data_IF_878692547273
#
_entry.id   IF_878692547273
#
_cell.length_a   1.000
_cell.length_b   1.000
_cell.length_c   1.000
_cell.angle_alpha   90.00
_cell.angle_beta   90.00
_cell.angle_gamma   90.00
#
_symmetry.space_group_name_H-M   'P 1'
#
loop_
_entity.id
_entity.type
_entity.pdbx_description
1 polymer ?
#
# COMPACT_ATOMS: atom_id res chain seq x y z
N UNK A 1 -2.21 45.24 18.03
CA UNK A 1 -2.81 43.94 19.05
C UNK A 1 -1.83 42.99 18.75
N UNK A 2 -0.68 42.89 20.01
CA UNK A 2 0.45 41.85 19.91
C UNK A 2 0.37 40.38 21.09
N UNK A 3 0.48 39.47 20.29
CA UNK A 3 0.26 38.34 20.76
C UNK A 3 1.21 38.27 22.15
N UNK A 4 0.36 37.38 23.40
CA UNK A 4 1.08 37.32 24.26
C UNK A 4 2.04 36.43 23.97
N UNK A 5 3.57 36.95 25.14
CA UNK A 5 4.48 35.67 24.98
C UNK A 5 4.12 34.09 25.94
N UNK A 6 4.87 33.42 25.45
CA UNK A 6 5.31 31.96 26.19
C UNK A 6 4.49 31.41 27.03
N UNK A 7 3.45 30.40 25.55
CA UNK A 7 3.33 29.13 25.88
C UNK A 7 4.14 28.33 25.74
N UNK A 8 5.02 28.51 27.36
CA UNK A 8 6.06 27.04 27.60
C UNK A 8 4.80 25.94 26.89
N UNK A 9 4.66 25.39 25.52
CA UNK A 9 4.31 24.04 25.87
C UNK A 9 5.32 22.99 26.44
N UNK A 10 5.01 22.53 27.48
CA UNK A 10 5.64 21.46 27.84
C UNK A 10 5.59 20.39 26.80
N UNK A 11 7.07 19.98 26.51
CA UNK A 11 7.31 19.18 24.98
C UNK A 11 6.39 17.91 25.36
N UNK A 12 5.72 17.94 24.25
CA UNK A 12 4.72 16.99 24.21
C UNK A 12 5.11 15.57 24.15
N UNK A 13 5.25 14.84 24.99
CA UNK A 13 5.59 13.68 25.43
C UNK A 13 5.90 12.76 23.98
N UNK A 14 7.32 12.21 23.67
CA UNK A 14 7.31 11.98 22.64
C UNK A 14 6.41 10.98 21.66
N UNK A 15 5.99 11.20 20.79
CA UNK A 15 5.17 10.10 20.11
C UNK A 15 5.81 9.12 19.83
N UNK A 16 5.22 7.84 19.96
CA UNK A 16 5.58 6.68 19.31
C UNK A 16 5.11 6.48 17.65
N UNK A 17 5.53 5.41 16.48
CA UNK A 17 5.00 5.51 15.29
C UNK A 17 3.64 4.98 15.41
N UNK A 18 3.93 3.72 16.51
CA UNK A 18 2.47 2.52 16.05
C UNK A 18 1.95 3.67 17.04
N UNK A 19 2.02 4.72 17.92
CA UNK A 19 0.88 5.47 18.51
C UNK A 19 0.33 6.17 17.50
N UNK A 20 1.02 6.90 16.63
CA UNK A 20 0.80 8.02 15.97
C UNK A 20 -0.16 7.07 14.51
N UNK A 21 0.32 6.12 14.46
CA UNK A 21 -0.58 5.28 12.78
C UNK A 21 -1.73 4.98 13.94
N UNK A 22 -2.20 4.05 14.95
CA UNK A 22 -3.00 3.42 15.84
C UNK A 22 -3.91 5.20 15.48
N UNK A 23 -3.54 5.93 16.37
CA UNK A 23 -4.45 7.41 16.04
C UNK A 23 -5.19 7.76 15.04
N UNK A 24 -3.90 7.31 13.59
CA UNK A 24 -4.64 8.03 12.16
C UNK A 24 -5.84 7.08 12.13
N UNK A 25 -5.51 5.54 12.24
CA UNK A 25 -6.40 4.67 12.18
C UNK A 25 -7.90 5.28 12.85
N UNK A 26 -7.91 5.34 13.93
CA UNK A 26 -8.56 6.21 14.54
C UNK A 26 -9.91 7.36 14.08
N UNK A 27 -8.80 8.40 14.23
CA UNK A 27 -9.21 9.73 14.02
C UNK A 27 -8.59 10.10 12.92
N UNK A 28 -8.33 9.92 11.71
CA UNK A 28 -7.48 10.38 10.72
C UNK A 28 -7.52 12.39 10.59
N UNK A 29 -6.78 13.29 10.16
CA UNK A 29 -6.39 14.02 10.76
C UNK A 29 -5.66 14.72 9.36
N UNK A 30 -6.51 15.87 8.16
CA UNK A 30 -5.87 16.47 7.06
C UNK A 30 -5.08 17.63 7.66
N UNK A 31 -4.34 17.73 6.76
CA UNK A 31 -2.84 18.63 7.19
C UNK A 31 -2.65 19.65 5.49
N UNK A 32 -2.51 20.25 5.56
CA UNK A 32 -2.16 20.82 4.34
C UNK A 32 -1.05 20.82 3.84
N UNK A 33 0.34 20.63 4.88
CA UNK A 33 1.42 20.36 4.47
C UNK A 33 2.17 18.98 5.21
N UNK A 34 3.23 18.43 4.61
CA UNK A 34 3.70 17.31 4.98
C UNK A 34 4.61 17.37 6.31
N UNK A 35 4.45 16.73 7.00
CA UNK A 35 5.01 16.37 8.04
C UNK A 35 6.51 16.98 8.51
N UNK A 36 7.11 17.40 9.03
CA UNK A 36 8.24 17.87 9.18
C UNK A 36 9.47 16.98 9.49
N UNK A 37 9.59 16.31 8.56
CA UNK A 37 10.34 14.97 8.73
C UNK A 37 11.89 15.71 9.03
N UNK A 38 13.14 15.43 9.92
CA UNK A 38 14.69 16.02 9.85
C UNK A 38 14.96 15.32 8.98
N UNK A 39 14.78 14.19 8.14
CA UNK A 39 15.85 14.29 6.76
C UNK A 39 15.27 12.79 6.18
N UNK A 40 15.82 12.21 4.94
CA UNK A 40 15.71 11.09 4.09
C UNK A 40 15.49 9.72 5.13
N UNK A 41 16.23 9.98 5.71
CA UNK A 41 16.76 8.50 6.84
C UNK A 41 15.81 8.45 7.98
N UNK A 42 15.29 8.90 8.22
CA UNK A 42 14.08 9.12 9.01
C UNK A 42 12.90 8.82 8.65
N UNK A 43 12.84 9.25 6.97
CA UNK A 43 11.43 8.76 6.24
C UNK A 43 11.75 7.28 6.25
N UNK A 44 12.42 6.53 5.73
CA UNK A 44 12.67 5.66 5.37
C UNK A 44 12.73 4.23 6.15
N UNK A 45 13.20 5.17 7.67
CA UNK A 45 13.07 3.98 8.76
C UNK A 45 11.32 3.92 9.00
N UNK A 46 10.86 5.19 9.18
CA UNK A 46 9.29 5.17 9.19
C UNK A 46 8.60 4.29 8.40
N UNK A 47 9.21 4.07 7.14
CA UNK A 47 8.31 3.16 5.89
C UNK A 47 8.49 1.87 6.25
N UNK A 48 10.01 1.40 6.72
CA UNK A 48 10.58 0.03 6.69
C UNK A 48 9.70 -0.39 7.81
N UNK A 49 9.83 0.71 8.78
CA UNK A 49 8.77 -0.28 10.90
C UNK A 49 7.53 -0.16 9.80
N UNK A 50 6.47 0.65 9.63
CA UNK A 50 5.37 0.71 8.83
C UNK A 50 5.24 -0.65 7.50
N UNK A 51 5.97 -0.98 7.54
CA UNK A 51 6.23 -2.20 6.15
C UNK A 51 5.86 -3.56 7.33
N UNK A 52 6.56 -3.98 7.87
CA UNK A 52 7.10 -4.76 9.02
C UNK A 52 5.83 -4.84 10.04
N UNK A 53 4.80 -3.88 10.47
CA UNK A 53 3.97 -3.59 11.24
C UNK A 53 2.75 -4.06 9.94
N UNK A 54 2.70 -3.79 8.59
CA UNK A 54 2.03 -4.41 7.57
C UNK A 54 2.12 -5.84 7.20
N UNK A 55 3.49 -6.21 7.48
CA UNK A 55 3.54 -7.86 7.30
C UNK A 55 2.95 -8.27 8.11
N UNK A 56 3.22 -8.32 9.31
CA UNK A 56 2.84 -8.81 10.23
C UNK A 56 1.29 -8.79 10.28
N UNK A 57 0.49 -8.33 9.76
CA UNK A 57 -1.16 -7.71 9.78
C UNK A 57 -1.37 -8.82 8.84
N UNK A 58 -0.57 -8.34 7.84
CA UNK A 58 -1.41 -9.55 6.28
C UNK A 58 -0.79 -10.39 6.77
N UNK A 59 -0.19 -11.53 7.32
CA UNK A 59 0.09 -12.73 7.25
C UNK A 59 -0.88 -13.58 7.48
N UNK A 60 -1.49 -12.98 8.59
CA UNK A 60 -2.98 -13.89 8.87
C UNK A 60 -3.70 -13.87 8.32
N UNK A 61 -4.16 -12.55 7.67
CA UNK A 61 -5.16 -12.42 6.66
C UNK A 61 -5.09 -13.49 5.33
N UNK A 62 -3.57 -13.15 4.92
CA UNK A 62 -3.49 -13.74 3.65
C UNK A 62 -3.46 -15.85 3.90
N UNK A 63 -3.25 -15.96 5.26
CA UNK A 63 -3.67 -17.55 5.59
C UNK A 63 -5.20 -17.63 5.61
N UNK A 64 -5.92 -16.72 5.98
CA UNK A 64 -7.50 -16.86 6.15
C UNK A 64 -8.26 -16.77 4.53
N UNK A 65 -7.12 -15.93 3.68
CA UNK A 65 -7.92 -15.91 2.08
C UNK A 65 -7.45 -17.09 1.50
N UNK A 66 -6.09 -17.73 2.10
CA UNK A 66 -5.86 -19.16 1.25
C UNK A 66 -6.86 -20.23 1.74
N UNK A 67 -7.13 -20.44 3.06
CA UNK A 67 -8.28 -21.47 3.50
C UNK A 67 -9.69 -21.16 3.03
N UNK A 68 -9.91 -20.02 2.65
CA UNK A 68 -11.36 -19.85 2.11
C UNK A 68 -11.56 -19.88 0.44
N UNK A 69 -9.89 -20.08 -0.03
CA UNK A 69 -10.31 -20.32 -1.52
C UNK A 69 -9.63 -21.77 -1.60
N UNK A 70 -9.62 -22.23 -0.91
CA UNK A 70 -9.43 -23.94 -0.94
C UNK A 70 -11.05 -24.33 -0.71
N UNK A 71 -11.72 -23.53 0.55
CA UNK A 71 -12.99 -24.13 0.76
C UNK A 71 -14.03 -24.31 -0.77
N UNK A 72 -13.97 -23.10 -1.59
CA UNK A 72 -14.53 -22.52 -2.59
C UNK A 72 -14.10 -23.48 -4.11
N UNK A 73 -13.19 -24.22 -3.77
CA UNK A 73 -12.30 -25.00 -5.34
C UNK A 73 -12.61 -23.85 -6.07
N UNK A 74 -11.41 -22.87 -5.79
CA UNK A 74 -10.89 -22.03 -6.34
C UNK A 74 -10.03 -22.74 -7.78
N UNK A 75 -9.52 -22.66 -9.33
CA UNK A 75 -8.43 -22.98 -9.51
C UNK A 75 -7.22 -21.39 -9.23
N UNK A 76 -6.20 -22.24 -9.75
CA UNK A 76 -4.84 -21.75 -10.15
C UNK A 76 -5.29 -20.26 -10.72
N UNK A 77 -4.55 -19.09 -10.02
CA UNK A 77 -4.58 -17.94 -10.28
C UNK A 77 -4.21 -17.27 -11.52
N UNK A 78 -5.16 -16.73 -12.27
CA UNK A 78 -5.01 -15.80 -13.52
C UNK A 78 -3.00 -15.18 -13.72
N UNK A 79 -2.97 -14.82 -12.51
CA UNK A 79 -1.98 -14.20 -12.06
C UNK A 79 -0.80 -14.92 -12.01
N UNK A 80 -0.74 -15.81 -11.69
CA UNK A 80 0.28 -16.85 -11.83
C UNK A 80 0.93 -17.30 -13.17
N UNK A 81 0.12 -17.79 -14.14
CA UNK A 81 0.18 -17.54 -15.17
C UNK A 81 1.17 -16.69 -16.37
N UNK A 82 0.33 -15.47 -15.87
CA UNK A 82 1.16 -13.90 -16.45
C UNK A 82 2.85 -13.92 -15.49
N UNK A 83 2.53 -14.06 -14.55
CA UNK A 83 4.42 -14.36 -13.97
C UNK A 83 5.15 -14.83 -14.36
N UNK A 84 4.54 -16.47 -14.67
CA UNK A 84 5.41 -17.42 -15.39
C UNK A 84 5.42 -17.19 -16.76
N UNK A 85 4.63 -16.61 -17.44
CA UNK A 85 4.71 -16.37 -19.26
C UNK A 85 5.31 -14.94 -19.42
N UNK A 86 5.89 -14.12 -18.38
CA UNK A 86 6.42 -12.81 -19.17
C UNK A 86 7.49 -12.82 -18.74
N UNK A 87 8.51 -12.28 -19.28
CA UNK A 87 9.99 -11.77 -19.69
C UNK A 87 10.31 -11.24 -17.75
N UNK A 88 11.15 -11.50 -17.02
CA UNK A 88 11.90 -10.70 -16.12
C UNK A 88 11.91 -9.13 -15.82
N UNK A 89 12.25 -8.87 -16.84
CA UNK A 89 12.37 -7.38 -17.11
C UNK A 89 10.98 -6.70 -17.23
N UNK A 90 10.09 -7.06 -18.08
CA UNK A 90 9.05 -6.94 -18.14
C UNK A 90 7.80 -7.26 -17.02
N UNK A 91 8.18 -7.97 -16.25
CA UNK A 91 7.40 -8.46 -15.13
C UNK A 91 7.92 -7.08 -13.84
N UNK A 92 9.12 -7.13 -13.54
CA UNK A 92 9.86 -6.17 -12.41
C UNK A 92 9.27 -4.37 -13.49
N UNK A 93 9.52 -4.86 -13.97
CA UNK A 93 9.48 -2.83 -14.67
C UNK A 93 7.71 -2.50 -14.92
N UNK A 94 6.71 -3.64 -14.99
CA UNK A 94 5.34 -3.57 -14.74
C UNK A 94 4.72 -3.71 -13.62
N UNK A 95 5.46 -4.45 -12.86
CA UNK A 95 4.99 -5.05 -11.64
C UNK A 95 5.14 -4.15 -9.77
N UNK A 96 6.57 -3.78 -10.37
CA UNK A 96 7.28 -2.73 -9.25
C UNK A 96 7.13 -1.81 -9.50
N UNK A 97 7.05 -1.16 -10.75
CA UNK A 97 7.16 0.20 -11.15
C UNK A 97 5.81 0.39 -11.78
N UNK A 98 5.35 0.40 -12.66
CA UNK A 98 4.02 0.74 -13.65
C UNK A 98 3.13 0.76 -12.78
N UNK A 99 2.44 -0.72 -12.25
CA UNK A 99 1.19 -0.49 -11.39
C UNK A 99 1.39 0.13 -10.09
N UNK A 100 2.33 0.08 -9.35
CA UNK A 100 2.65 1.11 -8.03
C UNK A 100 2.26 2.45 -8.68
N UNK A 101 3.19 2.96 -9.58
CA UNK A 101 2.70 4.13 -10.29
C UNK A 101 0.77 5.15 -10.51
N UNK A 102 0.80 3.77 -11.22
CA UNK A 102 -0.66 3.70 -12.04
C UNK A 102 -1.97 4.17 -10.48
N UNK A 103 -1.04 2.93 -9.70
CA UNK A 103 -2.43 3.08 -8.63
C UNK A 103 -2.40 4.00 -7.78
N UNK A 104 -1.11 4.00 -7.33
CA UNK A 104 -1.00 5.17 -6.32
C UNK A 104 -1.56 6.97 -6.76
N UNK A 105 -1.24 6.89 -8.38
CA UNK A 105 -2.17 8.06 -9.12
C UNK A 105 -3.28 8.08 -8.92
N UNK A 106 -3.99 6.72 -8.99
CA UNK A 106 -5.30 6.70 -8.70
C UNK A 106 -5.92 6.86 -7.74
N UNK A 107 -5.43 6.27 -6.47
CA UNK A 107 -5.87 6.14 -5.09
C UNK A 107 -5.82 7.17 -4.52
N UNK A 108 -4.34 7.30 -4.44
CA UNK A 108 -3.52 8.32 -3.68
C UNK A 108 -3.39 9.91 -3.59
N UNK A 109 -3.36 9.98 -5.26
CA UNK A 109 -3.29 11.37 -5.08
C UNK A 109 -4.55 12.64 -4.42
N UNK A 110 -5.55 11.58 -4.66
CA UNK A 110 -6.86 12.19 -4.40
C UNK A 110 -6.92 13.24 -3.10
N UNK A 111 -5.70 11.60 -1.98
CA UNK A 111 -6.25 12.10 -0.91
C UNK A 111 -5.67 13.35 -0.34
N UNK A 112 -4.83 14.31 -0.97
CA UNK A 112 -4.91 15.80 -0.72
C UNK A 112 -5.28 16.78 -1.62
N UNK A 113 -6.22 17.79 -1.15
CA UNK A 113 -6.82 18.63 -2.24
C UNK A 113 -5.89 19.16 -2.74
N UNK A 114 -6.04 19.54 -4.38
CA UNK A 114 -5.73 20.32 -5.42
C UNK A 114 -5.89 19.74 -6.83
N UNK A 115 -6.51 20.89 -7.43
CA UNK A 115 -6.89 20.36 -9.06
C UNK A 115 -6.49 19.61 -9.44
N UNK A 116 -5.14 19.59 -9.98
CA UNK A 116 -4.06 18.01 -10.40
C UNK A 116 -4.72 17.01 -9.89
N UNK A 117 -4.82 16.68 -8.39
CA UNK A 117 -4.60 15.88 -7.71
C UNK A 117 -6.26 15.34 -7.41
N UNK A 118 -7.06 15.89 -8.02
CA UNK A 118 -9.05 15.32 -7.93
C UNK A 118 -8.40 14.96 -10.06
N UNK A 119 -8.16 16.01 -10.79
CA UNK A 119 -8.26 15.88 -12.25
C UNK A 119 -7.95 14.92 -12.81
N UNK A 120 -6.59 14.64 -12.41
CA UNK A 120 -5.58 13.68 -13.02
C UNK A 120 -6.07 12.25 -12.27
N UNK A 121 -6.31 11.58 -11.47
CA UNK A 121 -6.96 10.29 -11.22
C UNK A 121 -8.20 10.24 -11.63
N UNK A 122 -8.96 10.60 -12.19
CA UNK A 122 -10.44 11.10 -12.41
C UNK A 122 -9.90 10.69 -14.12
N UNK A 123 -8.49 11.48 -14.82
CA UNK A 123 -8.83 10.73 -16.31
C UNK A 123 -8.23 9.35 -16.36
N UNK A 124 -7.20 9.28 -15.22
CA UNK A 124 -7.37 7.11 -15.33
C UNK A 124 -7.80 6.71 -15.33
N UNK A 125 -8.83 7.09 -13.92
CA UNK A 125 -10.34 5.92 -13.86
C UNK A 125 -11.37 6.12 -15.46
N UNK A 126 -11.88 7.42 -15.72
CA UNK A 126 -12.03 7.41 -16.87
C UNK A 126 -11.67 6.50 -17.99
N UNK A 127 -10.45 6.33 -18.13
CA UNK A 127 -9.66 5.45 -19.30
C UNK A 127 -9.53 3.96 -19.03
N UNK A 128 -9.98 3.75 -17.89
CA UNK A 128 -9.96 2.34 -17.72
C UNK A 128 -11.10 1.64 -17.42
N UNK A 129 -11.83 2.20 -17.67
CA UNK A 129 -13.55 1.82 -18.21
C UNK A 129 -13.20 1.28 -19.05
N UNK A 130 -13.48 0.01 -19.79
CA UNK A 130 -13.31 -0.28 -21.23
C UNK A 130 -14.30 -0.48 -21.75
N UNK A 131 -15.06 0.93 -22.35
CA UNK A 131 -16.21 1.19 -23.16
C UNK A 131 -16.06 2.06 -24.49
N UNK A 132 -16.92 1.80 -25.38
CA UNK A 132 -16.93 2.21 -26.52
C UNK A 132 -15.63 2.74 -27.08
N UNK A 133 -15.20 3.26 -28.27
CA UNK A 133 -13.75 3.57 -29.02
C UNK A 133 -12.73 3.77 -28.16
N UNK A 134 -11.67 3.52 -28.17
CA UNK A 134 -10.41 3.61 -27.23
C UNK A 134 -9.88 5.40 -27.64
N UNK A 135 -10.16 5.63 -28.55
CA UNK A 135 -9.79 6.93 -29.16
C UNK A 135 -11.00 7.79 -28.65
N UNK A 136 -11.63 7.79 -28.82
CA UNK A 136 -13.06 8.53 -28.54
C UNK A 136 -12.44 8.74 -26.77
N UNK A 137 -12.50 7.68 -26.34
CA UNK A 137 -12.36 7.08 -24.78
C UNK A 137 -11.16 7.84 -24.27
N UNK A 138 -10.12 8.10 -24.87
CA UNK A 138 -9.55 9.17 -24.48
C UNK A 138 -9.36 10.43 -24.40
N UNK A 139 -9.73 11.01 -25.46
CA UNK A 139 -9.94 12.60 -25.88
C UNK A 139 -11.28 13.04 -24.83
N UNK A 140 -12.48 12.08 -24.49
CA UNK A 140 -13.33 12.77 -23.61
C UNK A 140 -12.49 12.43 -22.23
N UNK A 141 -11.96 11.27 -22.14
CA UNK A 141 -11.14 11.54 -20.14
C UNK A 141 -10.54 12.51 -20.20
N UNK A 142 -9.57 12.77 -20.87
CA UNK A 142 -8.60 14.25 -21.00
C UNK A 142 -9.62 15.41 -21.08
N UNK A 143 -10.44 15.28 -21.77
CA UNK A 143 -11.80 16.67 -22.18
C UNK A 143 -12.11 17.02 -20.45
N UNK A 144 -12.65 16.13 -19.59
CA UNK A 144 -13.15 15.68 -18.94
C UNK A 144 -12.10 16.13 -17.88
N UNK A 145 -11.02 15.65 -17.83
CA UNK A 145 -9.75 15.79 -16.72
C UNK A 145 -9.59 17.44 -16.64
N UNK A 146 -9.28 18.22 -17.80
CA UNK A 146 -9.80 19.39 -18.31
C UNK A 146 -9.86 20.35 -17.67
N UNK A 147 -11.07 20.06 -17.72
CA UNK A 147 -12.61 20.78 -17.46
C UNK A 147 -12.71 20.70 -15.62
N UNK A 148 -12.56 19.62 -15.22
CA UNK A 148 -12.20 19.65 -14.10
C UNK A 148 -11.47 20.19 -13.47
N UNK A 149 -10.50 19.76 -14.07
CA UNK A 149 -8.86 21.06 -13.23
C UNK A 149 -9.09 22.43 -13.57
N UNK A 150 -9.93 22.87 -14.82
CA UNK A 150 -10.59 23.95 -15.11
C UNK A 150 -11.46 24.87 -14.04
N UNK A 151 -12.79 23.71 -13.47
CA UNK A 151 -13.69 23.89 -12.73
C UNK A 151 -13.21 24.32 -11.31
N UNK A 152 -12.45 23.16 -10.73
CA UNK A 152 -11.96 22.80 -9.59
C UNK A 152 -10.76 24.12 -9.17
N UNK A 153 -10.04 25.10 -10.15
CA UNK A 153 -9.05 26.29 -9.83
C UNK A 153 -9.71 27.21 -10.06
N UNK A 154 -10.67 27.54 -10.42
CA UNK A 154 -11.48 29.03 -10.92
C UNK A 154 -12.70 29.36 -9.91
N UNK A 155 -13.67 27.90 -9.72
CA UNK A 155 -14.67 28.16 -9.37
C UNK A 155 -14.40 27.42 -7.65
N UNK A 156 -13.84 26.57 -7.15
CA UNK A 156 -13.91 26.32 -5.67
C UNK A 156 -12.36 27.35 -5.01
N UNK A 157 -12.90 27.99 -4.04
CA UNK A 157 -12.02 28.25 -3.40
C UNK A 157 -11.10 27.60 -2.68
N UNK A 158 -9.58 27.57 -2.43
CA UNK A 158 -9.04 26.46 -2.09
C UNK A 158 -9.06 26.39 -0.54
N UNK A 159 -9.58 27.48 0.30
CA UNK A 159 -9.98 27.31 2.01
C UNK A 159 -11.09 26.28 1.81
N UNK A 160 -11.83 26.71 1.16
CA UNK A 160 -13.49 25.76 0.93
C UNK A 160 -12.78 24.59 0.68
N UNK A 161 -12.18 23.50 -0.46
CA UNK A 161 -11.68 22.66 -0.69
C UNK A 161 -10.88 22.06 0.37
N UNK A 162 -9.59 22.64 0.85
CA UNK A 162 -9.48 22.26 2.47
C UNK A 162 -10.15 22.01 3.68
N UNK A 163 -10.96 22.75 3.62
CA UNK A 163 -12.42 22.41 5.02
C UNK A 163 -13.05 21.29 4.67
N UNK A 164 -13.65 21.16 3.20
CA UNK A 164 -14.17 19.84 3.01
C UNK A 164 -13.28 18.71 3.32
N UNK A 165 -12.18 19.00 2.85
CA UNK A 165 -10.78 17.28 3.17
C UNK A 165 -10.94 17.46 4.98
N UNK A 166 -10.77 18.61 5.64
CA UNK A 166 -10.13 18.21 6.98
C UNK A 166 -12.02 17.68 7.48
N UNK A 167 -12.86 17.51 6.70
CA UNK A 167 -14.22 17.42 7.35
C UNK A 167 -14.65 16.41 6.94
N UNK A 168 -13.91 15.53 5.80
CA UNK A 168 -14.67 14.25 5.53
C UNK A 168 -13.39 12.96 5.19
N UNK A 169 -11.80 13.78 5.90
CA UNK A 169 -10.69 12.91 5.30
C UNK A 169 -10.69 11.53 5.36
N UNK A 170 -11.52 11.24 6.63
CA UNK A 170 -11.85 9.60 7.27
C UNK A 170 -12.10 9.02 6.24
N UNK A 171 -13.66 9.44 5.17
CA UNK A 171 -14.30 8.72 4.60
C UNK A 171 -13.64 8.52 3.03
N UNK A 172 -12.86 10.24 2.41
CA UNK A 172 -11.93 9.73 1.69
C UNK A 172 -10.71 8.61 1.83
N UNK A 173 -10.42 8.76 2.95
CA UNK A 173 -9.16 7.72 2.70
C UNK A 173 -9.95 6.10 2.84
N UNK A 174 -10.49 5.68 3.53
CA UNK A 174 -11.44 4.61 3.50
C UNK A 174 -11.96 4.00 2.64
N UNK A 175 -12.99 5.00 1.73
CA UNK A 175 -13.30 4.82 0.60
C UNK A 175 -12.47 4.41 -0.30
N UNK A 176 -10.91 5.41 -0.59
CA UNK A 176 -10.05 5.15 -1.09
C UNK A 176 -9.45 3.77 -1.06
N UNK A 177 -8.80 3.47 0.07
CA UNK A 177 -8.64 2.13 0.15
C UNK A 177 -9.16 0.74 -0.02
N UNK A 178 -10.76 1.02 0.18
CA UNK A 178 -12.10 0.30 -0.20
C UNK A 178 -12.12 0.18 -1.66
N UNK A 179 -12.21 1.11 -2.62
CA UNK A 179 -11.85 0.83 -3.89
C UNK A 179 -10.36 0.37 -4.50
N UNK A 180 -9.23 0.25 -3.71
CA UNK A 180 -8.70 0.14 -4.07
C UNK A 180 -8.38 -1.38 -3.96
N UNK A 181 -8.84 -2.34 -2.86
CA UNK A 181 -8.98 -3.54 -2.54
C UNK A 181 -10.42 -4.49 -3.91
N UNK A 182 -11.34 -2.93 -4.32
CA UNK A 182 -12.25 -3.98 -5.14
C UNK A 182 -12.22 -3.98 -6.25
N UNK A 183 -10.95 -3.37 -7.10
CA UNK A 183 -10.51 -2.90 -8.50
C UNK A 183 -9.71 -4.62 -8.31
N UNK A 184 -9.09 -5.03 -7.60
CA UNK A 184 -8.38 -6.31 -7.52
C UNK A 184 -9.28 -7.79 -7.48
N UNK A 185 -10.67 -7.26 -7.11
CA UNK A 185 -11.81 -8.67 -7.61
C UNK A 185 -11.93 -9.13 -8.77
N UNK A 186 -10.90 -8.38 -9.67
CA UNK A 186 -10.66 -9.06 -10.94
C UNK A 186 -9.77 -9.59 -11.23
N UNK A 187 -8.82 -9.83 -10.37
CA UNK A 187 -7.99 -10.74 -10.16
C UNK A 187 -7.93 -11.92 -9.82
N UNK A 188 -9.07 -12.64 -9.22
CA UNK A 188 -9.40 -13.50 -9.00
C UNK A 188 -10.55 -13.81 -9.99
N UNK A 189 -10.59 -15.52 -9.78
CA UNK A 189 -11.41 -16.40 -10.36
C UNK A 189 -13.11 -16.16 -9.70
N UNK A 190 -13.79 -16.19 -10.72
CA UNK A 190 -15.25 -16.02 -10.32
C UNK A 190 -16.03 -16.83 -9.08
N UNK A 191 -15.65 -18.13 -9.05
CA UNK A 191 -16.14 -18.90 -7.93
C UNK A 191 -15.45 -17.78 -6.35
N UNK A 192 -14.54 -17.45 -6.73
CA UNK A 192 -14.30 -16.49 -5.07
C UNK A 192 -14.63 -15.32 -4.69
N UNK A 193 -15.67 -14.90 -5.67
CA UNK A 193 -16.61 -13.70 -5.93
C UNK A 193 -17.07 -14.30 -4.44
N UNK A 194 -17.94 -14.88 -3.75
CA UNK A 194 -19.03 -15.23 -2.44
C UNK A 194 -17.79 -14.56 -1.11
N UNK A 195 -16.46 -14.97 -1.31
CA UNK A 195 -15.52 -14.43 -0.32
C UNK A 195 -14.87 -13.00 -0.78
N UNK A 196 -15.41 -12.36 -1.88
CA UNK A 196 -14.87 -11.06 -2.47
C UNK A 196 -14.21 -10.14 -0.84
N UNK A 197 -15.09 -9.78 -0.61
CA UNK A 197 -14.68 -9.06 0.90
C UNK A 197 -13.44 -9.78 1.92
N UNK A 198 -13.64 -11.19 1.64
CA UNK A 198 -11.92 -11.50 2.48
C UNK A 198 -10.98 -11.35 1.35
N UNK A 199 -10.91 -11.77 0.21
CA UNK A 199 -9.81 -12.16 -0.58
C UNK A 199 -8.90 -10.95 -0.95
N UNK A 200 -10.20 -9.53 -1.09
CA UNK A 200 -9.35 -8.31 -1.24
C UNK A 200 -8.93 -7.49 0.38
N UNK A 201 -9.03 -8.01 1.11
CA UNK A 201 -8.67 -7.52 2.28
C UNK A 201 -6.83 -7.18 2.60
N UNK A 202 -5.96 -7.98 1.75
CA UNK A 202 -4.75 -7.51 1.39
C UNK A 202 -4.63 -6.07 1.31
N UNK A 203 -5.14 -6.29 0.34
CA UNK A 203 -5.19 -4.67 -0.84
C UNK A 203 -5.83 -3.58 -0.01
N UNK A 204 -6.82 -3.67 0.94
CA UNK A 204 -7.35 -2.72 1.88
C UNK A 204 -6.66 -2.28 2.53
N UNK A 205 -5.88 -3.32 3.19
CA UNK A 205 -5.06 -3.33 4.64
C UNK A 205 -3.89 -2.86 4.08
N UNK A 206 -2.85 -2.59 3.08
CA UNK A 206 -1.89 -2.12 2.15
C UNK A 206 -2.18 -0.54 1.83
N UNK A 207 -3.59 -0.36 1.28
CA UNK A 207 -3.93 0.75 0.70
C UNK A 207 -4.10 1.86 1.81
N UNK A 208 -4.51 1.35 3.24
CA UNK A 208 -4.40 1.93 4.49
C UNK A 208 -3.13 2.39 4.54
N UNK A 209 -2.30 1.57 5.10
CA UNK A 209 -0.47 2.39 4.69
C UNK A 209 -0.25 3.18 4.04
N UNK A 210 -0.26 2.62 2.96
CA UNK A 210 0.14 3.69 1.80
C UNK A 210 -0.96 5.09 1.30
N UNK A 211 -2.06 4.94 2.19
CA UNK A 211 -2.52 6.03 2.95
C UNK A 211 -1.84 7.51 3.82
N UNK A 212 -1.48 6.27 4.77
CA UNK A 212 -0.86 7.10 5.74
C UNK A 212 0.54 7.53 5.24
N UNK A 213 1.17 6.28 4.60
CA UNK A 213 2.40 7.10 4.20
C UNK A 213 2.48 8.30 3.24
N UNK A 214 1.57 8.33 2.30
CA UNK A 214 1.04 9.44 1.41
C UNK A 214 0.69 10.82 2.07
N UNK A 215 -0.29 10.68 3.51
CA UNK A 215 -0.13 11.91 3.93
C UNK A 215 0.52 12.53 4.59
N UNK A 216 1.49 11.77 5.50
CA UNK A 216 3.02 11.68 6.37
C UNK A 216 3.89 12.23 5.59
N UNK A 217 4.56 11.62 4.85
CA UNK A 217 5.45 11.70 3.78
C UNK A 217 5.63 11.74 1.92
N UNK A 218 4.62 11.89 1.73
CA UNK A 218 4.51 12.54 0.03
C UNK A 218 4.06 11.33 -0.75
N UNK A 219 4.04 11.78 -2.05
CA UNK A 219 3.64 11.04 -2.79
C UNK A 219 4.55 9.75 -3.15
N UNK A 220 5.95 9.91 -3.58
CA UNK A 220 6.79 8.97 -4.24
C UNK A 220 7.75 8.32 -2.64
N UNK A 221 7.52 8.87 -1.74
CA UNK A 221 7.36 7.55 -0.54
C UNK A 221 6.49 6.91 -0.90
N UNK A 222 5.07 6.73 -0.84
CA UNK A 222 3.61 6.26 -1.25
C UNK A 222 4.28 5.37 -2.18
N UNK A 223 4.61 5.53 -3.68
CA UNK A 223 4.88 4.65 -4.49
C UNK A 223 6.15 3.71 -4.00
N UNK A 224 7.24 4.20 -3.66
CA UNK A 224 8.59 3.61 -3.13
C UNK A 224 8.18 2.64 -2.23
N UNK A 225 6.91 2.55 -1.44
CA UNK A 225 6.62 1.58 -0.63
C UNK A 225 6.13 0.63 -1.29
N UNK A 226 5.04 0.82 -2.18
CA UNK A 226 4.06 -0.03 -2.36
C UNK A 226 5.13 -0.67 -3.72
N UNK A 227 6.02 0.07 -4.13
CA UNK A 227 6.89 -1.14 -5.43
C UNK A 227 7.83 -1.69 -4.07
N UNK A 228 8.56 -1.51 -2.92
CA UNK A 228 8.78 -2.08 -2.39
C UNK A 228 8.05 -3.34 -1.75
N UNK A 229 6.41 -3.33 -1.81
CA UNK A 229 5.45 -4.70 -1.24
C UNK A 229 5.63 -5.48 -2.14
N UNK A 230 5.44 -4.87 -3.38
CA UNK A 230 5.41 -5.52 -4.95
C UNK A 230 6.51 -6.29 -5.09
N UNK A 231 7.82 -5.86 -4.83
CA UNK A 231 9.29 -6.15 -4.86
C UNK A 231 9.78 -7.76 -4.28
N UNK A 232 9.16 -7.91 -2.66
CA UNK A 232 9.18 -8.78 -2.06
C UNK A 232 7.64 -9.76 -2.41
N UNK A 233 6.86 -9.37 -2.45
CA UNK A 233 5.45 -10.30 -3.04
C UNK A 233 6.30 -11.36 -4.49
N UNK A 234 6.80 -10.70 -5.44
CA UNK A 234 7.15 -11.07 -6.78
C UNK A 234 8.52 -11.98 -6.68
N UNK A 235 9.41 -11.63 -5.81
CA UNK A 235 10.99 -11.83 -5.82
C UNK A 235 11.10 -13.08 -5.49
N UNK A 236 10.01 -14.34 -4.68
CA UNK A 236 10.24 -15.50 -4.55
C UNK A 236 9.87 -16.38 -5.89
N UNK A 237 8.91 -15.88 -6.51
CA UNK A 237 8.57 -16.38 -8.12
C UNK A 237 9.53 -15.95 -8.85
N UNK A 238 10.13 -15.03 -9.05
CA UNK A 238 11.19 -14.45 -10.03
C UNK A 238 12.28 -15.27 -10.06
N UNK A 239 12.82 -15.68 -8.69
CA UNK A 239 14.15 -16.37 -8.59
C UNK A 239 13.83 -17.99 -8.88
N UNK A 240 12.98 -18.29 -8.99
CA UNK A 240 12.41 -18.98 -9.52
C UNK A 240 12.72 -19.58 -11.32
N UNK A 241 12.11 -18.91 -11.91
CA UNK A 241 12.94 -18.31 -13.39
C UNK A 241 14.33 -18.78 -13.86
N UNK A 242 15.32 -18.79 -12.36
CA UNK A 242 16.03 -19.30 -12.49
C UNK A 242 17.12 -20.82 -12.35
N UNK A 243 15.92 -21.33 -12.07
CA UNK A 243 16.08 -23.11 -11.36
C UNK A 243 16.31 -23.57 -12.51
N UNK A 244 16.10 -25.71 -12.36
CA UNK A 244 16.08 -26.22 -13.13
C UNK A 244 14.73 -26.44 -13.89
N UNK A 245 14.64 -26.91 -15.64
CA UNK A 245 13.69 -27.36 -16.01
C UNK A 245 12.35 -28.03 -15.05
N UNK A 246 12.40 -29.06 -13.97
CA UNK A 246 12.09 -29.53 -12.81
C UNK A 246 11.32 -28.89 -11.95
N UNK A 247 12.33 -27.62 -11.44
CA UNK A 247 11.78 -26.81 -10.39
C UNK A 247 10.82 -25.44 -10.95
N UNK A 248 11.00 -25.44 -12.35
CA UNK A 248 10.32 -24.23 -12.98
C UNK A 248 8.88 -25.17 -13.46
N UNK A 249 9.29 -26.45 -13.93
CA UNK A 249 7.90 -27.07 -14.36
C UNK A 249 6.54 -27.27 -13.16
N UNK A 250 7.27 -27.31 -11.56
CA UNK A 250 6.31 -28.46 -10.54
C UNK A 250 6.42 -27.53 -9.34
N UNK A 251 7.19 -26.28 -9.53
CA UNK A 251 7.15 -25.18 -8.29
C UNK A 251 7.62 -25.75 -6.99
N UNK A 252 7.00 -24.96 -5.78
CA UNK A 252 7.23 -25.67 -4.69
C UNK A 252 6.07 -26.79 -3.97
N UNK A 253 4.84 -26.89 -4.97
CA UNK A 253 3.92 -27.88 -4.06
C UNK A 253 4.88 -29.10 -4.39
N UNK A 254 5.24 -29.61 -5.14
CA UNK A 254 5.63 -31.19 -5.78
C UNK A 254 7.64 -31.38 -5.59
N UNK A 255 7.87 -30.48 -4.88
CA UNK A 255 9.23 -30.48 -4.29
C UNK A 255 10.07 -31.96 -4.39
N UNK A 256 9.11 -33.31 -3.98
CA UNK A 256 9.72 -34.02 -3.48
C UNK A 256 9.57 -35.20 -4.84
N UNK A 257 9.24 -34.87 -6.21
CA UNK A 257 9.22 -35.43 -7.05
C UNK A 257 9.99 -34.94 -8.61
N UNK A 258 10.75 -33.55 -7.57
CA UNK A 258 11.47 -32.60 -8.53
C UNK A 258 13.46 -33.40 -8.26
N UNK A 259 14.01 -34.00 -9.12
CA UNK A 259 15.42 -34.03 -9.06
C UNK A 259 15.86 -32.74 -8.87
N UNK A 260 16.42 -32.05 -7.92
CA UNK A 260 16.91 -31.07 -7.46
C UNK A 260 18.24 -31.22 -7.79
N UNK A 261 19.02 -29.71 -8.40
CA UNK A 261 20.19 -29.63 -9.09
C UNK A 261 21.16 -29.07 -8.06
N UNK A 262 22.24 -28.51 -7.98
CA UNK A 262 23.08 -27.92 -7.57
C UNK A 262 22.62 -26.49 -7.17
N UNK A 263 21.78 -26.02 -8.33
CA UNK A 263 21.56 -24.66 -8.73
C UNK A 263 20.23 -24.45 -7.92
N UNK A 264 19.54 -25.19 -8.01
CA UNK A 264 18.21 -25.26 -7.22
C UNK A 264 18.16 -25.22 -5.58
N UNK A 265 19.41 -26.14 -4.80
CA UNK A 265 19.46 -25.77 -3.62
C UNK A 265 20.12 -24.21 -3.38
N UNK A 266 20.96 -24.01 -4.12
CA UNK A 266 21.63 -22.12 -3.67
C UNK A 266 20.06 -21.09 -4.04
N UNK A 267 19.07 -21.64 -5.13
CA UNK A 267 18.02 -20.55 -5.06
C UNK A 267 17.04 -20.16 -3.84
N UNK A 268 16.55 -22.04 -3.75
CA UNK A 268 16.29 -22.22 -2.40
C UNK A 268 16.91 -22.10 -1.17
N UNK A 269 18.24 -22.03 -0.73
CA UNK A 269 18.37 -21.62 0.33
C UNK A 269 18.34 -20.28 0.04
N UNK A 270 18.96 -19.22 -1.03
CA UNK A 270 18.24 -17.80 -1.03
C UNK A 270 17.12 -17.25 -0.40
N UNK A 271 16.11 -18.23 -1.00
CA UNK A 271 14.72 -18.12 -0.66
C UNK A 271 14.37 -17.97 0.87
N UNK A 272 14.96 -18.90 1.59
CA UNK A 272 14.59 -19.30 2.95
C UNK A 272 15.92 -18.14 3.79
N UNK A 273 16.66 -17.56 2.96
CA UNK A 273 17.89 -16.32 4.00
C UNK A 273 16.51 -15.15 3.84
N UNK A 274 16.10 -15.19 2.65
CA UNK A 274 15.07 -13.83 2.19
C UNK A 274 14.29 -13.86 3.18
N UNK A 275 12.91 -15.01 3.17
CA UNK A 275 12.02 -15.01 3.89
C UNK A 275 12.35 -14.98 5.48
N UNK A 276 13.31 -15.55 5.70
CA UNK A 276 13.33 -16.02 7.57
C UNK A 276 13.83 -14.43 7.25
N UNK A 277 15.04 -14.11 7.37
CA UNK A 277 15.55 -12.92 7.15
C UNK A 277 14.26 -11.34 7.31
N UNK A 278 13.97 -11.93 6.47
CA UNK A 278 12.69 -10.38 6.35
C UNK A 278 11.96 -10.75 7.49
N UNK A 279 11.20 -11.86 7.76
CA UNK A 279 10.19 -12.15 8.74
C UNK A 279 10.83 -11.93 10.46
N UNK A 280 12.17 -11.86 10.56
CA UNK A 280 13.05 -11.53 10.92
C UNK A 280 12.88 -10.32 12.31
N UNK A 281 13.58 -9.70 10.81
CA UNK A 281 13.54 -8.26 11.00
C UNK A 281 11.96 -7.71 11.16
N UNK A 282 11.06 -7.90 10.52
CA UNK A 282 9.96 -7.66 10.65
C UNK A 282 9.74 -7.84 12.28
N UNK A 283 9.54 -9.05 12.55
CA UNK A 283 9.43 -9.42 14.21
C UNK A 283 9.89 -8.39 14.84
N UNK A 284 12.01 -8.07 14.86
CA UNK A 284 12.21 -7.01 15.48
C UNK A 284 11.95 -5.79 15.71
N UNK A 285 11.00 -5.51 14.32
CA UNK A 285 10.75 -3.82 14.23
C UNK A 285 9.64 -3.85 15.02
N UNK A 286 8.32 -4.61 14.37
CA UNK A 286 7.14 -4.61 15.01
C UNK A 286 7.41 -4.71 17.20
N UNK A 287 8.28 -5.72 17.39
CA UNK A 287 8.37 -5.48 19.20
C UNK A 287 8.86 -4.62 19.48
N UNK A 288 9.86 -4.10 18.93
CA UNK A 288 10.28 -2.62 18.98
C UNK A 288 9.39 -1.03 18.89
N UNK A 289 8.29 -1.69 17.69
CA UNK A 289 7.74 -0.13 18.14
C UNK A 289 6.11 -0.64 18.80
N UNK A 290 6.24 -1.53 19.33
CA UNK A 290 5.43 -1.82 20.61
C UNK A 290 5.44 -1.31 22.10
N UNK A 291 7.06 -1.85 22.14
CA UNK A 291 7.19 -1.10 23.22
C UNK A 291 7.45 0.14 23.46
N UNK A 292 8.00 0.81 22.44
CA UNK A 292 7.79 2.21 22.45
C UNK A 292 6.49 3.05 22.88
N UNK A 293 5.75 2.25 21.82
CA UNK A 293 4.13 2.44 22.59
C UNK A 293 3.38 2.35 23.69
N UNK A 294 4.11 0.97 24.36
CA UNK A 294 3.74 0.50 25.83
C UNK A 294 4.49 2.14 26.85
N UNK A 295 5.83 2.73 26.35
CA UNK A 295 6.17 3.63 26.88
C UNK A 295 5.26 4.77 26.78
N UNK A 296 5.35 5.36 25.61
CA UNK A 296 4.58 6.62 25.62
C UNK A 296 3.07 6.38 26.23
N UNK A 297 2.53 5.36 26.58
CA UNK A 297 1.05 5.07 26.77
C UNK A 297 1.51 5.47 28.43
N UNK A 298 2.34 4.68 29.17
CA UNK A 298 2.84 4.68 30.72
C UNK A 298 3.16 6.16 30.92
N UNK A 299 3.89 7.13 30.20
CA UNK A 299 4.34 8.76 30.26
C UNK A 299 2.73 9.22 30.22
N UNK A 300 1.75 9.03 29.41
CA UNK A 300 0.75 9.76 29.56
C UNK A 300 -0.29 9.77 30.84
N UNK A 301 -0.24 8.39 31.25
CA UNK A 301 -0.80 8.23 32.48
C UNK A 301 -0.27 8.79 33.18
N UNK A 302 0.84 8.74 33.48
CA UNK A 302 1.83 9.83 34.69
C UNK A 302 2.08 11.41 34.55
N UNK A 303 1.81 11.49 33.53
CA UNK A 303 1.42 13.54 33.38
C UNK A 303 -0.36 13.83 33.41
N UNK A 304 -0.90 12.27 33.16
CA UNK A 304 -2.61 12.73 33.91
C UNK A 304 -2.90 12.97 35.72
N UNK A 305 -2.15 12.47 36.02
CA UNK A 305 -2.19 12.14 37.85
C UNK A 305 -1.08 13.20 38.80
N UNK A 306 -0.33 13.51 37.77
CA UNK A 306 0.86 15.01 38.24
C UNK A 306 -0.07 16.46 37.75
#
# INVERSE_FOLDING_TARGET
MSLPPDIETLPAAPQSLLGVFLRFLRRPVYSERLYPSPNRRAILSDILRLYSLMIAVLIPILLMVSAARGQVGASEDPISDFLQKTPLLVLVLAVVVGAPLLEEMMFRLPLRFSAFNISLPLTFLLLAINVGNPGLRFLFAVAVGLLVRYLLHHRVQRAAGHAFYAKYIGWIIYGSALLFGAIHIFNFDAKTYVVAPLIVMPQITAGIFFAFIRLRHGFWWAVFAHGFHNFCAIFPLSLMKFGSAGLQANGFSDLEQVTLTPVDYVLLASLLIFIGGGLFLCLRSVAQMLTEWRLERRAAKLSLKT
#
